data_IF_695342202922
#
_entry.id   IF_695342202922
#
_cell.length_a   1.000
_cell.length_b   1.000
_cell.length_c   1.000
_cell.angle_alpha   90.00
_cell.angle_beta   90.00
_cell.angle_gamma   90.00
#
_symmetry.space_group_name_H-M   'P 1'
#
loop_
_entity.id
_entity.type
_entity.pdbx_description
1 polymer ?
#
# COMPACT_ATOMS: atom_id res chain seq x y z
N UNK A 1 -32.91 -16.06 -69.21
CA UNK A 1 -32.57 -16.44 -67.63
C UNK A 1 -31.44 -15.54 -67.04
N UNK A 2 -31.98 -13.93 -66.54
CA UNK A 2 -31.09 -12.93 -65.44
C UNK A 2 -31.36 -13.41 -64.13
N UNK A 3 -29.88 -13.54 -63.72
CA UNK A 3 -29.48 -14.02 -62.13
C UNK A 3 -30.27 -12.85 -62.23
N UNK A 4 -30.38 -12.53 -60.58
CA UNK A 4 -30.36 -11.67 -59.71
C UNK A 4 -29.53 -11.52 -58.43
N UNK A 5 -27.99 -11.21 -58.75
CA UNK A 5 -27.20 -11.15 -57.46
C UNK A 5 -28.01 -10.18 -56.33
N UNK A 6 -28.24 -10.31 -55.30
CA UNK A 6 -28.61 -9.98 -54.11
C UNK A 6 -27.58 -9.72 -53.17
N UNK A 7 -26.63 -8.69 -53.40
CA UNK A 7 -25.86 -7.98 -52.34
C UNK A 7 -26.48 -7.52 -50.46
N UNK A 8 -26.07 -8.63 -49.67
CA UNK A 8 -26.49 -8.21 -48.65
C UNK A 8 -25.45 -7.60 -47.96
N UNK A 9 -25.98 -6.28 -47.32
CA UNK A 9 -25.27 -5.31 -46.51
C UNK A 9 -24.76 -5.56 -45.27
N UNK A 10 -23.59 -6.05 -44.52
CA UNK A 10 -23.04 -6.56 -43.36
C UNK A 10 -23.09 -5.49 -42.89
N UNK A 11 -23.95 -4.82 -41.76
CA UNK A 11 -23.58 -3.72 -40.70
C UNK A 11 -23.13 -4.06 -39.45
N UNK A 12 -21.80 -4.00 -39.55
CA UNK A 12 -21.27 -4.15 -38.09
C UNK A 12 -20.84 -3.04 -37.47
N UNK A 13 -22.15 -3.01 -36.55
CA UNK A 13 -22.37 -2.15 -35.20
C UNK A 13 -20.71 -2.05 -34.41
N UNK A 14 -20.12 -1.06 -34.98
CA UNK A 14 -19.38 -0.79 -33.38
C UNK A 14 -19.74 -0.35 -32.14
N UNK A 15 -19.74 -1.43 -31.00
CA UNK A 15 -20.82 -1.35 -29.71
C UNK A 15 -19.07 -0.64 -28.91
N UNK A 16 -18.92 0.69 -29.08
CA UNK A 16 -17.58 1.53 -27.94
C UNK A 16 -18.41 0.94 -26.51
N UNK A 17 -16.79 0.48 -26.54
CA UNK A 17 -17.10 0.66 -24.89
C UNK A 17 -17.11 1.83 -24.17
N UNK A 18 -18.31 2.35 -23.61
CA UNK A 18 -18.37 3.51 -22.80
C UNK A 18 -17.40 2.71 -21.43
N UNK A 19 -16.53 3.32 -21.46
CA UNK A 19 -15.38 3.12 -20.01
C UNK A 19 -16.49 4.26 -19.06
N UNK A 20 -17.53 3.90 -17.85
CA UNK A 20 -18.56 4.33 -17.20
C UNK A 20 -17.26 4.68 -16.10
N UNK A 21 -16.62 5.73 -16.31
CA UNK A 21 -16.16 5.82 -14.81
C UNK A 21 -16.48 5.72 -13.07
N UNK A 22 -16.02 4.83 -12.79
CA UNK A 22 -16.69 4.08 -11.67
C UNK A 22 -16.80 5.20 -10.73
N UNK A 23 -17.92 5.64 -10.48
CA UNK A 23 -18.44 6.78 -9.36
C UNK A 23 -17.78 6.39 -8.11
N UNK A 24 -16.53 6.75 -7.16
CA UNK A 24 -15.85 6.24 -6.47
C UNK A 24 -17.24 6.28 -5.04
N UNK A 25 -17.53 5.17 -4.24
CA UNK A 25 -18.16 4.94 -3.19
C UNK A 25 -18.16 5.23 -1.49
N UNK A 26 -16.48 5.94 -2.09
CA UNK A 26 -16.24 5.99 -0.56
C UNK A 26 -16.73 7.83 -0.23
N UNK A 27 -16.81 8.17 1.07
CA UNK A 27 -16.72 9.50 1.42
C UNK A 27 -15.64 10.47 0.97
N UNK A 28 -15.82 11.69 0.74
CA UNK A 28 -14.16 12.25 0.57
C UNK A 28 -14.70 13.29 1.76
N UNK A 29 -12.92 14.01 1.73
CA UNK A 29 -12.50 14.56 2.46
C UNK A 29 -11.63 15.89 2.09
N UNK A 30 -12.01 17.36 2.67
CA UNK A 30 -11.05 18.07 2.18
C UNK A 30 -10.98 18.22 0.92
N UNK A 31 -10.00 19.43 0.22
CA UNK A 31 -9.82 19.49 -0.97
C UNK A 31 -8.18 19.74 -1.32
N UNK A 32 -8.10 19.43 -2.83
CA UNK A 32 -6.33 19.95 -3.72
C UNK A 32 -6.45 21.52 -3.49
N UNK A 33 -5.27 22.17 -2.89
CA UNK A 33 -5.15 23.32 -2.94
C UNK A 33 -4.09 23.32 -4.08
N UNK A 34 -4.37 24.24 -5.24
CA UNK A 34 -3.30 24.13 -6.55
C UNK A 34 -2.30 25.28 -6.20
N UNK A 35 -1.33 25.28 -5.36
CA UNK A 35 -0.27 26.40 -5.16
C UNK A 35 0.83 26.66 -6.38
N UNK A 36 0.80 25.36 -7.07
CA UNK A 36 1.81 25.79 -8.68
C UNK A 36 1.12 24.60 -9.58
N UNK A 37 1.52 25.58 -10.68
CA UNK A 37 1.20 24.41 -11.72
C UNK A 37 1.64 23.55 -11.97
N UNK A 38 3.22 23.37 -11.74
CA UNK A 38 3.41 22.04 -11.53
C UNK A 38 2.80 20.84 -11.23
N UNK A 39 2.10 20.96 -10.15
CA UNK A 39 0.80 19.80 -9.08
C UNK A 39 -0.11 19.07 -10.83
N UNK A 40 -0.42 19.52 -11.73
CA UNK A 40 -1.37 19.25 -12.72
C UNK A 40 -0.84 17.91 -13.64
N UNK A 41 0.90 17.90 -13.22
CA UNK A 41 1.58 16.63 -13.92
C UNK A 41 1.97 15.76 -13.11
N UNK A 42 1.36 15.76 -11.71
CA UNK A 42 1.37 14.91 -10.53
C UNK A 42 0.40 13.82 -10.46
N UNK A 43 -0.95 15.04 -10.48
CA UNK A 43 -2.45 14.92 -9.43
C UNK A 43 -3.53 15.51 -11.28
N UNK A 44 -4.46 14.69 -10.74
CA UNK A 44 -5.87 15.50 -11.56
C UNK A 44 -6.46 16.60 -10.17
N UNK A 45 -6.31 17.86 -10.59
CA UNK A 45 -6.62 18.61 -9.61
C UNK A 45 -8.53 18.67 -8.76
N UNK A 46 -9.05 17.57 -10.37
CA UNK A 46 -10.15 17.33 -9.62
C UNK A 46 -10.62 15.94 -8.61
N UNK A 47 -9.95 15.68 -8.58
CA UNK A 47 -9.40 14.26 -7.94
C UNK A 47 -10.17 14.81 -6.54
N UNK A 48 -10.82 13.29 -5.63
CA UNK A 48 -11.35 13.74 -4.58
C UNK A 48 -10.39 13.22 -3.91
N UNK A 49 -10.15 13.66 -2.53
CA UNK A 49 -9.47 13.01 -1.34
C UNK A 49 -10.52 11.69 -0.60
N UNK A 50 -10.20 10.40 -1.22
CA UNK A 50 -11.03 9.57 -0.53
C UNK A 50 -10.60 9.04 1.36
N UNK A 51 -11.82 8.54 1.84
CA UNK A 51 -11.42 7.98 3.10
C UNK A 51 -11.86 6.81 2.81
N UNK A 52 -11.00 5.73 2.80
CA UNK A 52 -11.01 4.40 2.41
C UNK A 52 -10.99 3.51 4.17
N UNK A 53 -10.67 4.34 5.07
CA UNK A 53 -11.33 2.97 6.10
C UNK A 53 -11.24 4.30 7.38
N UNK A 54 -11.80 3.73 8.44
CA UNK A 54 -11.33 4.79 9.44
C UNK A 54 -11.63 3.42 10.92
N UNK A 55 -11.02 4.12 12.16
CA UNK A 55 -11.51 2.99 13.48
C UNK A 55 -9.74 2.75 13.74
N UNK A 56 -8.87 3.13 13.11
CA UNK A 56 -7.38 2.96 13.41
C UNK A 56 -6.79 4.12 14.80
N UNK A 57 -5.94 3.21 15.48
CA UNK A 57 -5.74 3.87 16.23
C UNK A 57 -4.28 4.71 16.12
N UNK A 58 -3.35 4.20 15.23
CA UNK A 58 -2.35 5.71 14.88
C UNK A 58 -1.72 5.02 13.22
N UNK A 59 -2.89 5.16 12.60
CA UNK A 59 -2.24 4.80 11.04
C UNK A 59 -1.11 5.28 10.37
N UNK A 60 0.20 4.49 9.85
CA UNK A 60 1.54 4.98 9.83
C UNK A 60 2.08 3.87 8.61
N UNK A 61 3.11 4.25 8.12
CA UNK A 61 3.67 3.67 6.70
C UNK A 61 2.88 3.06 5.56
N UNK A 62 2.15 4.17 5.15
CA UNK A 62 1.43 3.47 3.62
C UNK A 62 2.16 3.11 2.66
N UNK A 63 1.89 2.32 1.88
CA UNK A 63 2.91 1.41 1.05
C UNK A 63 2.03 0.39 0.03
N UNK A 64 1.65 1.29 -1.70
CA UNK A 64 1.21 0.44 -2.81
C UNK A 64 1.76 -0.21 -3.19
N UNK A 65 1.19 -1.85 -3.05
CA UNK A 65 1.43 -3.05 -3.77
C UNK A 65 1.18 -3.01 -4.96
N UNK A 66 2.06 -2.47 -5.98
CA UNK A 66 1.88 -2.12 -7.40
C UNK A 66 1.41 -3.18 -8.13
N UNK A 67 2.31 -4.88 -8.00
CA UNK A 67 1.46 -5.54 -8.35
C UNK A 67 0.44 -6.25 -7.88
N UNK A 68 0.28 -6.29 -6.96
CA UNK A 68 -1.66 -6.82 -6.16
C UNK A 68 -2.53 -5.70 -6.65
N UNK A 69 -1.75 -4.81 -6.60
CA UNK A 69 -3.32 -3.30 -6.43
C UNK A 69 -4.11 -3.05 -5.41
N UNK A 70 -3.08 -3.19 -4.38
CA UNK A 70 -3.65 -2.85 -2.98
C UNK A 70 -2.42 -2.20 -1.83
N UNK A 71 -3.41 -1.55 -1.04
CA UNK A 71 -2.15 -0.53 -0.11
C UNK A 71 -1.91 -1.91 1.11
N UNK A 72 -0.96 -1.55 1.99
CA UNK A 72 -0.74 -2.32 3.08
C UNK A 72 -0.54 -0.70 4.02
N UNK A 73 -0.98 -0.76 5.34
CA UNK A 73 -0.53 0.49 6.25
C UNK A 73 -0.48 -0.28 7.50
N UNK A 74 0.40 0.39 8.10
CA UNK A 74 0.51 0.12 9.70
C UNK A 74 -0.46 0.20 10.59
N UNK A 75 -1.01 -0.11 11.69
CA UNK A 75 -1.45 0.30 12.69
C UNK A 75 -0.46 0.21 14.14
N UNK A 76 0.64 0.87 14.36
CA UNK A 76 1.31 0.92 15.28
C UNK A 76 0.45 0.40 16.90
N UNK A 77 -0.52 0.62 17.43
CA UNK A 77 -0.30 0.34 18.87
C UNK A 77 -1.50 -0.92 18.74
N UNK A 78 -1.66 -1.26 17.86
CA UNK A 78 -2.28 -2.20 17.55
C UNK A 78 -1.72 -3.62 16.89
N UNK A 79 -0.31 -3.68 17.21
CA UNK A 79 0.61 -4.32 16.64
C UNK A 79 0.27 -5.23 15.07
N UNK A 80 -0.37 -3.83 14.03
CA UNK A 80 -1.09 -5.55 12.80
C UNK A 80 -0.38 -4.25 11.68
N UNK A 81 -0.55 -4.86 10.48
CA UNK A 81 -0.58 -4.43 9.33
C UNK A 81 -1.59 -5.01 8.60
N UNK A 82 -2.42 -3.71 7.84
CA UNK A 82 -3.82 -3.66 7.25
C UNK A 82 -3.37 -3.60 5.89
N UNK A 83 -4.81 -4.22 5.07
CA UNK A 83 -4.58 -3.95 3.71
C UNK A 83 -6.05 -3.76 3.27
N UNK A 84 -5.85 -2.34 2.47
CA UNK A 84 -6.76 -2.48 1.46
C UNK A 84 -7.04 -2.58 0.48
N UNK A 85 -7.93 -3.04 -0.36
CA UNK A 85 -8.00 -3.50 -2.25
C UNK A 85 -9.60 -3.01 -2.11
N UNK A 86 -9.79 -2.44 -3.33
CA UNK A 86 -10.88 -1.90 -4.34
C UNK A 86 -12.03 -3.50 -4.13
N UNK A 87 -11.68 -4.45 -3.88
CA UNK A 87 -12.57 -5.66 -4.12
C UNK A 87 -12.65 -6.11 -2.66
N UNK A 88 -12.14 -5.92 -1.85
CA UNK A 88 -12.41 -6.39 -0.58
C UNK A 88 -12.42 -4.95 0.48
N UNK A 89 -12.29 -4.22 0.59
CA UNK A 89 -11.84 -3.19 1.11
C UNK A 89 -10.92 -3.32 2.35
N UNK A 90 -10.84 -3.42 3.87
CA UNK A 90 -9.99 -3.39 4.84
C UNK A 90 -9.50 -5.11 5.30
N UNK A 91 -8.68 -5.43 4.96
CA UNK A 91 -8.18 -6.80 6.05
C UNK A 91 -7.29 -6.94 6.61
N UNK A 92 -6.95 -7.98 7.56
CA UNK A 92 -5.87 -7.54 8.27
C UNK A 92 -5.03 -8.70 7.74
N UNK A 93 -3.56 -8.26 7.28
CA UNK A 93 -2.63 -8.61 6.22
C UNK A 93 -1.28 -9.41 7.51
N UNK A 94 -1.51 -8.56 8.56
CA UNK A 94 -0.14 -9.17 9.07
C UNK A 94 -0.13 -8.69 10.39
N UNK A 95 -0.40 -9.58 11.67
CA UNK A 95 -0.60 -9.78 13.22
C UNK A 95 0.51 -11.10 13.83
N UNK A 96 1.19 -10.87 14.75
CA UNK A 96 1.75 -9.44 15.24
C UNK A 96 2.19 -8.65 13.86
N UNK A 97 2.51 -7.27 13.67
CA UNK A 97 3.21 -6.79 12.85
C UNK A 97 4.82 -6.26 13.23
N UNK A 98 5.26 -6.28 14.76
CA UNK A 98 6.43 -5.45 14.89
C UNK A 98 7.07 -6.08 16.00
N UNK A 99 5.89 -6.40 17.31
CA UNK A 99 6.44 -7.13 18.17
C UNK A 99 5.89 -8.76 18.44
N UNK A 100 6.83 -9.46 18.52
CA UNK A 100 6.86 -10.98 18.72
C UNK A 100 7.05 -11.92 19.68
N UNK A 101 7.20 -10.82 21.15
CA UNK A 101 7.50 -11.28 22.14
C UNK A 101 6.15 -11.80 22.99
N UNK A 102 6.37 -12.48 24.67
CA UNK A 102 5.30 -12.40 25.33
C UNK A 102 4.96 -10.83 26.16
N UNK A 103 3.86 -10.76 26.47
CA UNK A 103 3.29 -9.66 27.51
C UNK A 103 3.21 -8.60 26.98
N UNK A 104 3.26 -7.44 27.32
CA UNK A 104 3.00 -5.89 26.91
C UNK A 104 4.44 -5.87 27.06
N UNK A 105 5.06 -4.98 25.41
CA UNK A 105 5.94 -4.06 25.26
C UNK A 105 6.32 -2.58 25.45
N UNK A 106 5.12 -1.91 24.86
CA UNK A 106 4.40 -0.06 25.07
C UNK A 106 3.43 -0.39 24.51
N UNK A 107 2.99 1.34 24.41
CA UNK A 107 1.74 1.57 23.31
C UNK A 107 1.94 1.64 22.68
N UNK A 108 3.39 1.15 21.26
CA UNK A 108 3.45 1.58 20.21
C UNK A 108 4.62 -0.06 20.08
N UNK A 109 3.69 -0.97 20.33
CA UNK A 109 4.91 -2.55 19.87
C UNK A 109 4.50 -3.14 18.48
N UNK A 110 3.68 -1.98 17.24
CA UNK A 110 3.59 -2.42 16.22
C UNK A 110 4.78 -2.19 14.95
N UNK A 111 4.70 -2.78 13.67
CA UNK A 111 5.61 -1.81 12.93
C UNK A 111 5.13 -0.42 12.62
N UNK A 112 5.96 0.26 12.12
CA UNK A 112 5.70 1.44 11.64
C UNK A 112 5.72 1.79 10.09
N UNK A 113 7.39 2.73 9.39
CA UNK A 113 7.23 2.79 8.04
C UNK A 113 7.27 0.80 7.06
N UNK A 114 6.77 1.38 6.17
CA UNK A 114 6.87 0.44 5.10
C UNK A 114 7.19 0.29 4.15
N UNK A 115 8.38 -0.09 3.46
CA UNK A 115 8.15 -0.04 1.48
C UNK A 115 8.48 -1.41 1.10
N UNK A 116 8.02 -1.37 -0.29
CA UNK A 116 8.45 -2.75 -1.49
C UNK A 116 9.72 -2.43 -1.94
N UNK A 117 10.81 -3.32 -0.67
CA UNK A 117 11.71 -3.50 -1.84
C UNK A 117 12.19 -3.90 -3.08
N UNK A 118 13.15 -3.77 -4.12
CA UNK A 118 13.38 -4.59 -5.82
C UNK A 118 13.04 -5.49 -5.82
N UNK A 119 12.97 -6.30 -4.80
CA UNK A 119 12.40 -8.01 -5.63
C UNK A 119 10.87 -8.11 -4.76
N UNK A 120 10.17 -7.33 -4.42
CA UNK A 120 8.91 -7.22 -4.31
C UNK A 120 8.57 -7.71 -3.00
N UNK A 121 9.24 -7.77 -2.26
CA UNK A 121 9.10 -7.97 -0.34
C UNK A 121 8.96 -6.94 0.10
N UNK A 122 8.08 -7.05 1.48
CA UNK A 122 7.59 -5.97 2.42
C UNK A 122 8.93 -5.70 2.88
N UNK A 123 9.60 -4.69 3.28
CA UNK A 123 10.30 -4.15 4.27
C UNK A 123 9.50 -3.26 5.82
N UNK A 124 9.63 -3.01 6.75
CA UNK A 124 9.36 -3.08 7.69
C UNK A 124 10.31 -2.67 9.36
N UNK A 125 9.55 -1.49 9.63
CA UNK A 125 10.34 -1.37 10.50
C UNK A 125 9.44 -1.17 11.94
N UNK A 126 10.29 -2.48 12.71
CA UNK A 126 9.91 -2.85 13.95
C UNK A 126 9.90 -2.29 15.48
N UNK A 127 8.72 -1.60 16.12
CA UNK A 127 9.35 -0.99 16.92
C UNK A 127 9.35 -1.84 18.02
N UNK A 128 8.35 -2.68 18.19
CA UNK A 128 8.53 -3.84 19.38
C UNK A 128 10.22 -4.46 19.08
N UNK A 129 10.24 -5.37 18.28
CA UNK A 129 11.61 -6.37 18.04
C UNK A 129 12.65 -5.73 17.58
N UNK A 130 12.57 -3.80 17.79
CA UNK A 130 13.42 -3.08 17.64
C UNK A 130 14.61 -3.60 16.44
N UNK A 131 14.11 -3.81 15.12
CA UNK A 131 14.55 -4.14 13.72
C UNK A 131 14.04 -3.68 12.55
N UNK A 132 14.94 -3.85 11.87
CA UNK A 132 14.19 -4.00 9.83
C UNK A 132 14.35 -5.48 9.71
N UNK A 133 12.67 -5.51 9.03
CA UNK A 133 12.74 -7.04 9.01
C UNK A 133 12.14 -6.82 7.01
N UNK A 134 12.52 -7.67 5.86
CA UNK A 134 12.12 -8.58 5.50
C UNK A 134 11.23 -9.55 5.49
N UNK A 135 10.04 -9.37 4.28
CA UNK A 135 9.11 -10.46 4.42
C UNK A 135 8.47 -10.90 3.00
N UNK A 136 8.31 -12.14 2.54
CA UNK A 136 7.44 -12.30 0.83
C UNK A 136 6.12 -11.93 1.64
N UNK A 137 5.67 -11.09 0.31
CA UNK A 137 4.30 -10.84 0.47
C UNK A 137 2.63 -11.82 0.64
N UNK A 138 3.43 -13.02 0.19
CA UNK A 138 2.64 -13.71 -0.06
C UNK A 138 2.51 -15.08 1.32
N UNK A 139 3.65 -14.50 2.11
CA UNK A 139 4.09 -15.49 3.46
C UNK A 139 4.37 -14.70 4.45
N UNK A 140 3.62 -13.39 4.63
CA UNK A 140 4.63 -12.15 5.43
C UNK A 140 4.95 -12.47 7.03
N UNK A 141 4.16 -13.58 7.43
CA UNK A 141 4.98 -14.69 8.53
C UNK A 141 6.30 -15.06 9.00
N UNK A 142 6.49 -14.96 7.82
CA UNK A 142 7.68 -15.55 7.31
C UNK A 142 9.06 -14.44 7.48
N UNK A 143 9.12 -13.75 8.40
CA UNK A 143 10.25 -12.34 8.45
C UNK A 143 11.05 -13.14 8.47
N UNK A 144 12.36 -12.24 8.17
CA UNK A 144 13.68 -12.49 8.10
C UNK A 144 14.55 -10.80 9.05
N UNK A 145 15.22 -10.55 9.66
CA UNK A 145 15.48 -9.63 10.22
C UNK A 145 16.77 -9.52 9.41
N UNK A 146 17.07 -7.74 8.62
CA UNK A 146 17.73 -7.25 8.18
C UNK A 146 19.12 -6.59 8.96
N UNK A 147 18.33 -6.00 9.77
CA UNK A 147 19.20 -5.31 10.15
C UNK A 147 18.46 -5.22 12.22
N UNK A 148 19.14 -5.34 13.34
CA UNK A 148 18.79 -5.23 14.74
C UNK A 148 19.64 -4.65 15.66
N UNK A 149 20.97 -4.45 15.26
CA UNK A 149 22.39 -4.25 16.22
C UNK A 149 23.07 -3.06 15.29
N UNK A 150 23.39 -1.83 16.08
CA UNK A 150 24.53 -0.95 15.80
C UNK A 150 25.34 -1.04 16.79
N UNK A 151 26.77 -0.98 16.94
CA UNK A 151 27.58 -1.42 17.92
C UNK A 151 27.55 -2.27 18.70
N UNK A 152 26.71 -3.24 18.64
CA UNK A 152 26.40 -4.16 19.68
C UNK A 152 25.28 -3.49 20.53
N UNK A 153 24.45 -2.75 20.21
CA UNK A 153 23.11 -2.26 20.68
C UNK A 153 21.82 -2.56 19.71
N UNK A 154 21.03 -2.78 20.34
CA UNK A 154 19.40 -2.91 19.30
C UNK A 154 19.51 -1.74 19.03
N UNK A 155 18.54 -1.81 17.99
CA UNK A 155 18.03 -0.44 17.16
C UNK A 155 17.07 0.22 17.60
N UNK A 156 16.98 0.99 18.29
CA UNK A 156 16.06 2.43 19.55
C UNK A 156 14.39 2.40 18.34
N UNK A 157 13.84 1.59 18.17
CA UNK A 157 12.51 1.92 17.72
C UNK A 157 12.50 2.45 16.36
N UNK A 158 13.41 1.48 15.25
CA UNK A 158 13.14 2.21 13.91
C UNK A 158 11.85 2.86 13.46
N UNK A 159 12.01 4.09 12.91
CA UNK A 159 10.49 4.79 12.26
C UNK A 159 10.16 4.89 11.11
N UNK A 160 11.00 5.34 9.92
CA UNK A 160 10.72 4.92 8.83
C UNK A 160 11.76 4.26 7.98
N UNK A 161 11.34 4.26 6.85
CA UNK A 161 12.70 3.99 5.65
C UNK A 161 12.76 4.17 4.35
N UNK A 162 13.92 4.49 4.03
CA UNK A 162 14.06 4.75 2.08
C UNK A 162 15.35 3.82 1.19
N UNK A 163 14.81 3.04 0.63
CA UNK A 163 15.68 2.31 -0.66
C UNK A 163 16.24 3.36 -1.79
N UNK A 164 17.08 3.78 -1.52
CA UNK A 164 18.38 4.09 -2.63
C UNK A 164 18.04 3.11 -3.94
N UNK A 165 18.41 3.48 -5.22
CA UNK A 165 18.33 3.16 -6.83
C UNK A 165 19.23 1.88 -6.68
N UNK A 166 20.41 1.50 -5.81
CA UNK A 166 21.63 0.69 -5.39
C UNK A 166 21.17 -0.14 -4.73
N UNK A 167 19.97 -0.14 -4.04
CA UNK A 167 19.75 -1.23 -3.38
C UNK A 167 19.71 -0.92 -2.05
N UNK A 168 20.81 -0.29 -1.19
CA UNK A 168 20.98 0.32 -0.11
C UNK A 168 19.63 0.60 0.58
N UNK A 169 19.90 0.62 1.95
CA UNK A 169 18.32 1.00 2.73
C UNK A 169 18.69 2.06 3.92
N UNK A 170 18.36 2.96 4.14
CA UNK A 170 18.26 4.00 5.23
C UNK A 170 16.95 3.97 6.15
N UNK A 171 17.33 4.23 7.35
CA UNK A 171 16.58 4.07 8.46
C UNK A 171 16.75 5.60 9.45
N UNK A 172 15.94 6.36 10.29
CA UNK A 172 16.01 6.66 11.60
C UNK A 172 15.55 5.83 12.77
#
# INVERSE_FOLDING_TARGET
MKKLITMTSLLVGFLGNMATAQQSSFPTIGKIHRLDPGLDHLIDTTSKIEILGTGYTWSEGPVWVKKGGYLLFSDVPENVIHKWSAAKGIEEFLRPSGYTGTGTYSEEPGSNGLIINKKGNLVSCEHGDRRIAEMPLDKPEQKKTLAHLFEGKKLNSPNDLVQKSSGDAFSQ
#
